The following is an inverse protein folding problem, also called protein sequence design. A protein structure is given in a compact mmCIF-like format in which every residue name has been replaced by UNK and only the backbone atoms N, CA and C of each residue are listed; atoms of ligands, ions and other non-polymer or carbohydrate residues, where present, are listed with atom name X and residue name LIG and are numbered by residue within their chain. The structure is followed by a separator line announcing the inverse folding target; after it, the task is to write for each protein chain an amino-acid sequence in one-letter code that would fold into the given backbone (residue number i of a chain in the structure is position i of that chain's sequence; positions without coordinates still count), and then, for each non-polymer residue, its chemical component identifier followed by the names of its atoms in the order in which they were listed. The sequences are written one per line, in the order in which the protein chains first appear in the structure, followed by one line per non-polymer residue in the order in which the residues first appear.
data_IF_381295587389
#
_entry.id   IF_381295587389
#
_cell.length_a   1.000
_cell.length_b   1.000
_cell.length_c   1.000
_cell.angle_alpha   90.00
_cell.angle_beta   90.00
_cell.angle_gamma   90.00
#
_symmetry.space_group_name_H-M   'P 1'
#
loop_
_entity.id
_entity.type
_entity.pdbx_description
1 polymer ?
#
# COMPACT_ATOMS: atom_id res chain seq x y z
N UNK A 1 -31.78 -14.03 6.21
CA UNK A 1 -31.63 -14.50 4.83
C UNK A 1 -30.51 -14.19 4.05
N UNK A 2 -30.05 -14.77 3.55
CA UNK A 2 -29.19 -15.34 2.22
C UNK A 2 -29.59 -14.84 0.66
N UNK A 3 -29.40 -13.61 -0.02
CA UNK A 3 -29.28 -13.63 -0.87
C UNK A 3 -29.89 -14.70 -1.78
N UNK A 4 -28.73 -15.32 -2.00
CA UNK A 4 -29.08 -16.62 -2.05
C UNK A 4 -30.67 -17.70 -2.38
N UNK A 5 -31.17 -17.33 -1.26
CA UNK A 5 -32.28 -17.99 -0.63
C UNK A 5 -33.54 -17.38 -0.90
N UNK A 6 -33.19 -15.82 -0.99
CA UNK A 6 -34.40 -14.84 -0.77
C UNK A 6 -34.48 -15.16 -2.90
N UNK A 7 -33.39 -15.03 -3.77
CA UNK A 7 -33.54 -15.06 -4.99
C UNK A 7 -34.73 -16.89 -5.30
N UNK A 8 -34.26 -18.16 -4.90
CA UNK A 8 -34.86 -19.36 -5.14
C UNK A 8 -36.71 -18.85 -4.81
N UNK A 9 -37.02 -18.31 -3.94
CA UNK A 9 -38.27 -18.09 -3.05
C UNK A 9 -39.13 -17.07 -4.48
N UNK A 10 -38.25 -16.23 -4.59
CA UNK A 10 -39.00 -14.85 -6.10
C UNK A 10 -38.71 -15.91 -7.16
N UNK A 11 -38.10 -17.27 -7.45
CA UNK A 11 -38.08 -18.13 -8.36
C UNK A 11 -39.32 -18.96 -8.23
N UNK A 12 -39.68 -19.53 -6.93
CA UNK A 12 -40.88 -19.76 -6.85
C UNK A 12 -42.21 -19.09 -7.02
N UNK A 13 -42.34 -18.42 -6.82
CA UNK A 13 -43.52 -17.35 -6.73
C UNK A 13 -43.49 -16.60 -8.14
N UNK A 14 -42.58 -17.17 -9.31
CA UNK A 14 -42.93 -17.48 -10.55
C UNK A 14 -43.82 -18.30 -11.32
N UNK A 15 -45.25 -18.24 -11.37
CA UNK A 15 -45.80 -19.40 -12.06
C UNK A 15 -45.86 -20.53 -13.01
N UNK A 16 -44.91 -21.28 -13.11
CA UNK A 16 -44.96 -22.13 -14.41
C UNK A 16 -46.31 -22.79 -14.72
N UNK A 17 -46.66 -21.53 -15.91
CA UNK A 17 -47.59 -21.63 -16.47
C UNK A 17 -49.17 -20.76 -16.62
N UNK A 18 -49.26 -19.92 -15.52
CA UNK A 18 -50.13 -18.96 -15.48
C UNK A 18 -50.30 -17.95 -16.04
N UNK A 19 -51.09 -16.51 -16.67
CA UNK A 19 -50.76 -15.19 -16.44
C UNK A 19 -50.48 -14.42 -15.53
N UNK A 20 -49.24 -14.44 -16.04
CA UNK A 20 -48.34 -13.16 -14.92
C UNK A 20 -49.27 -11.89 -15.67
N UNK A 21 -49.48 -10.82 -14.90
CA UNK A 21 -49.43 -9.48 -15.36
C UNK A 21 -48.14 -8.82 -15.46
N UNK A 22 -47.56 -8.71 -17.25
CA UNK A 22 -46.43 -8.24 -17.24
C UNK A 22 -45.57 -7.85 -16.45
N UNK A 23 -46.45 -6.59 -15.44
CA UNK A 23 -45.52 -5.86 -14.61
C UNK A 23 -45.10 -6.49 -13.42
N UNK A 24 -45.36 -7.43 -13.03
CA UNK A 24 -45.32 -8.59 -11.77
C UNK A 24 -44.09 -8.89 -12.53
N UNK A 25 -44.16 -9.66 -13.33
CA UNK A 25 -42.70 -10.69 -14.17
C UNK A 25 -41.90 -9.66 -14.43
N UNK A 26 -41.72 -8.30 -14.83
CA UNK A 26 -40.76 -7.54 -14.61
C UNK A 26 -39.80 -7.04 -13.19
N UNK A 27 -41.39 -6.98 -12.31
CA UNK A 27 -40.56 -6.42 -10.85
C UNK A 27 -40.04 -7.59 -10.25
N UNK A 28 -40.42 -8.95 -10.61
CA UNK A 28 -39.58 -10.15 -10.25
C UNK A 28 -37.93 -10.01 -10.90
N UNK A 29 -37.95 -10.27 -11.97
CA UNK A 29 -37.09 -10.34 -12.71
C UNK A 29 -35.65 -9.15 -12.25
N UNK A 30 -36.23 -7.83 -11.87
CA UNK A 30 -35.89 -6.82 -11.91
C UNK A 30 -34.99 -7.10 -10.15
N UNK A 31 -35.80 -7.58 -9.52
CA UNK A 31 -35.62 -7.86 -7.75
C UNK A 31 -34.43 -8.99 -8.16
N UNK A 32 -35.13 -10.03 -8.94
CA UNK A 32 -33.67 -11.24 -8.79
C UNK A 32 -32.68 -10.54 -9.41
N UNK A 33 -32.02 -9.92 -10.37
CA UNK A 33 -31.20 -9.26 -10.86
C UNK A 33 -30.24 -8.37 -10.04
N UNK A 34 -31.47 -7.26 -8.73
CA UNK A 34 -30.70 -6.66 -8.10
C UNK A 34 -30.02 -7.59 -7.01
N UNK A 35 -30.22 -8.45 -6.28
CA UNK A 35 -30.20 -9.37 -5.44
C UNK A 35 -28.50 -10.39 -5.77
N UNK A 36 -28.70 -10.59 -7.26
CA UNK A 36 -27.65 -11.33 -7.88
C UNK A 36 -26.35 -10.06 -8.38
N UNK A 37 -26.43 -8.90 -8.36
CA UNK A 37 -25.52 -7.70 -8.28
C UNK A 37 -24.89 -7.26 -6.75
N UNK A 38 -25.82 -7.73 -5.79
CA UNK A 38 -25.06 -7.50 -4.43
C UNK A 38 -24.29 -8.57 -4.01
N UNK A 39 -24.49 -9.75 -4.41
CA UNK A 39 -24.04 -11.18 -4.20
C UNK A 39 -22.64 -10.93 -4.63
N UNK A 40 -22.75 -10.76 -6.33
CA UNK A 40 -21.12 -10.30 -6.44
C UNK A 40 -20.27 -9.17 -5.95
N UNK A 41 -21.26 -8.24 -5.43
CA UNK A 41 -20.14 -7.19 -4.40
C UNK A 41 -19.86 -7.88 -2.88
N UNK A 42 -20.71 -8.78 -2.36
CA UNK A 42 -20.65 -9.47 -1.49
C UNK A 42 -19.44 -10.38 -1.44
N UNK A 43 -19.53 -11.11 -2.76
CA UNK A 43 -18.10 -12.17 -2.55
C UNK A 43 -16.74 -11.47 -2.78
N UNK A 44 -16.69 -9.62 -2.80
CA UNK A 44 -15.27 -9.14 -2.54
C UNK A 44 -14.84 -8.72 -1.10
N UNK A 45 -16.13 -8.31 -0.34
CA UNK A 45 -15.91 -8.37 1.21
C UNK A 45 -17.38 -7.66 1.77
N UNK A 46 -17.14 -7.30 3.07
CA UNK A 46 -18.56 -6.51 3.64
C UNK A 46 -18.00 -5.40 3.72
N UNK A 47 -19.04 -4.41 3.71
CA UNK A 47 -18.87 -3.24 4.16
C UNK A 47 -17.89 -3.01 4.97
N UNK A 48 -17.96 -3.04 6.02
CA UNK A 48 -17.00 -3.36 7.48
C UNK A 48 -15.85 -3.36 6.33
N UNK A 49 -15.37 -4.90 6.41
CA UNK A 49 -14.08 -5.50 5.81
C UNK A 49 -13.66 -3.98 4.63
N UNK A 50 -14.37 -3.97 3.66
CA UNK A 50 -13.77 -2.66 2.46
C UNK A 50 -13.71 -1.36 3.08
N UNK A 51 -14.41 -1.15 4.38
CA UNK A 51 -13.93 0.25 5.24
C UNK A 51 -12.80 0.02 5.52
N UNK A 52 -12.40 -0.98 6.41
CA UNK A 52 -10.96 -1.34 7.34
C UNK A 52 -10.08 -1.47 5.96
N UNK A 53 -10.16 -2.07 4.58
CA UNK A 53 -9.16 -2.18 4.11
C UNK A 53 -9.11 -0.91 3.48
N UNK A 54 -9.82 -0.04 3.36
CA UNK A 54 -9.55 1.36 2.62
C UNK A 54 -9.33 2.46 3.82
N UNK A 55 -8.85 1.90 4.78
CA UNK A 55 -8.31 2.90 6.09
C UNK A 55 -6.42 2.29 6.56
N UNK A 56 -6.67 0.76 6.38
CA UNK A 56 -5.51 0.48 6.04
C UNK A 56 -4.53 1.07 5.07
N UNK A 57 -4.77 1.23 3.67
CA UNK A 57 -4.43 1.19 2.63
C UNK A 57 -3.88 2.91 2.64
N UNK A 58 -4.65 4.00 3.31
CA UNK A 58 -4.84 5.04 3.28
C UNK A 58 -3.84 5.30 4.62
N UNK A 59 -3.32 4.83 5.58
CA UNK A 59 -2.62 4.73 6.72
C UNK A 59 -0.91 4.46 5.64
N UNK A 60 -0.93 3.56 5.07
CA UNK A 60 0.40 2.82 4.34
C UNK A 60 0.92 3.68 3.40
N UNK A 61 -0.28 4.46 2.81
CA UNK A 61 0.23 5.29 1.94
C UNK A 61 0.87 7.25 2.84
N UNK A 62 0.27 7.48 3.90
CA UNK A 62 0.83 8.20 4.36
C UNK A 62 2.08 8.16 5.25
N UNK A 63 2.16 6.89 5.59
CA UNK A 63 3.30 6.65 6.11
C UNK A 63 4.86 6.19 4.84
N UNK A 64 4.23 6.16 3.69
CA UNK A 64 5.18 5.81 2.54
C UNK A 64 5.42 7.41 2.13
N UNK A 65 4.59 8.27 1.84
CA UNK A 65 5.08 9.52 1.69
C UNK A 65 6.03 10.22 2.71
N UNK A 66 5.72 10.09 4.06
CA UNK A 66 7.08 10.71 5.13
C UNK A 66 8.06 9.94 5.45
N UNK A 67 8.23 8.81 4.91
CA UNK A 67 9.94 8.60 4.19
C UNK A 67 10.23 9.17 3.30
N UNK A 68 9.44 8.81 1.99
CA UNK A 68 9.47 10.19 0.56
C UNK A 68 10.50 11.31 1.08
N UNK A 69 9.53 11.94 2.01
CA UNK A 69 10.40 13.22 2.73
C UNK A 69 11.66 13.32 3.68
N UNK A 70 12.16 12.05 3.55
CA UNK A 70 13.56 11.92 4.73
C UNK A 70 14.65 11.48 3.79
N UNK A 71 14.28 11.41 2.56
CA UNK A 71 15.36 11.02 1.15
C UNK A 71 14.57 9.65 0.57
N UNK A 72 15.70 9.17 -0.37
CA UNK A 72 15.67 8.01 -1.13
C UNK A 72 16.21 6.87 -0.71
N UNK A 73 16.02 5.63 -0.65
CA UNK A 73 16.75 4.66 -0.45
C UNK A 73 18.05 4.75 -0.98
N UNK A 74 18.91 4.86 -1.78
CA UNK A 74 20.00 5.47 -2.09
C UNK A 74 21.06 6.49 -1.49
N UNK A 75 20.57 7.57 -1.31
CA UNK A 75 20.52 8.56 -0.04
C UNK A 75 20.86 8.15 1.01
N UNK A 76 19.87 7.01 1.14
CA UNK A 76 20.12 6.51 2.78
C UNK A 76 20.89 5.91 3.13
N UNK A 77 21.44 4.81 2.42
CA UNK A 77 22.88 3.93 2.12
C UNK A 77 23.62 4.47 2.23
N UNK A 78 23.73 5.49 1.17
CA UNK A 78 25.39 6.38 0.94
C UNK A 78 25.59 7.38 2.49
N UNK A 79 24.97 7.62 2.93
CA UNK A 79 24.95 8.14 4.40
C UNK A 79 25.29 7.01 5.51
N UNK A 80 24.56 5.86 5.23
CA UNK A 80 25.05 4.92 6.35
C UNK A 80 26.67 4.24 5.71
N UNK A 81 26.72 4.24 4.27
CA UNK A 81 28.26 4.42 4.03
C UNK A 81 29.08 4.78 4.56
N UNK A 82 29.03 6.08 4.49
CA UNK A 82 29.88 7.36 4.97
C UNK A 82 29.99 7.42 6.78
N UNK A 83 29.00 7.01 7.29
CA UNK A 83 29.40 6.57 8.84
C UNK A 83 30.21 5.32 9.21
N UNK A 84 30.52 4.44 8.48
CA UNK A 84 31.37 3.41 8.11
C UNK A 84 32.79 4.10 8.41
N UNK A 85 33.33 3.82 9.21
CA UNK A 85 34.55 4.19 9.55
C UNK A 85 35.82 4.05 8.65
N UNK A 86 36.47 4.68 7.98
CA UNK A 86 37.39 3.97 7.63
C UNK A 86 39.21 4.73 7.78
N UNK A 87 40.31 4.32 7.28
CA UNK A 87 40.89 4.79 7.88
C UNK A 87 41.63 5.88 7.33
N UNK A 88 42.29 7.00 7.51
CA UNK A 88 43.01 7.77 7.43
C UNK A 88 44.15 7.47 6.40
N UNK A 89 44.64 8.30 4.97
CA UNK A 89 45.57 8.37 4.54
C UNK A 89 46.85 9.25 5.31
N UNK A 90 47.66 8.68 5.18
CA UNK A 90 48.98 9.42 6.01
C UNK A 90 49.99 10.00 4.51
N UNK A 91 50.15 11.29 4.06
CA UNK A 91 51.02 11.58 3.48
C UNK A 91 51.57 12.72 3.70
N UNK A 92 52.99 12.90 4.04
CA UNK A 92 53.84 13.99 4.37
C UNK A 92 53.61 14.35 5.46
N UNK A 93 53.31 13.36 6.64
CA UNK A 93 52.86 13.05 8.02
C UNK A 93 51.99 14.04 8.52
N UNK A 94 51.00 14.08 6.72
CA UNK A 94 49.68 14.74 7.23
C UNK A 94 48.45 13.64 7.22
N UNK A 95 47.15 14.08 7.80
CA UNK A 95 46.27 13.12 7.42
C UNK A 95 45.47 13.54 6.53
N UNK A 96 44.86 12.68 5.62
CA UNK A 96 43.76 12.90 4.66
C UNK A 96 43.08 11.94 4.56
N UNK A 97 41.71 12.70 3.90
CA UNK A 97 40.34 11.73 3.67
C UNK A 97 40.67 10.96 2.66
N UNK A 98 40.25 9.21 2.85
CA UNK A 98 40.65 8.44 1.37
C UNK A 98 39.28 9.00 0.32
N UNK A 99 38.21 9.39 0.58
CA UNK A 99 37.34 9.78 -0.43
C UNK A 99 37.43 10.58 -0.92
N UNK A 100 37.61 11.74 -0.90
CA UNK A 100 37.97 13.18 -1.34
C UNK A 100 39.70 13.50 -1.33
N UNK A 101 40.49 13.16 -1.16
CA UNK A 101 41.99 13.20 -0.45
C UNK A 101 42.20 14.69 -0.06
N UNK A 102 40.88 15.36 0.69
CA UNK A 102 40.78 16.48 1.58
C UNK A 102 41.69 16.53 2.55
N UNK A 103 42.17 17.42 3.28
CA UNK A 103 43.52 17.53 4.30
C UNK A 103 42.71 17.69 5.42
N UNK A 104 42.94 16.78 6.58
CA UNK A 104 41.94 16.55 7.71
C UNK A 104 43.24 16.47 8.82
N UNK A 105 42.94 17.77 9.87
CA UNK A 105 43.88 18.20 10.93
C UNK A 105 43.20 17.57 12.04
N UNK A 106 41.86 17.26 12.32
CA UNK A 106 41.14 16.87 13.11
C UNK A 106 40.82 15.28 12.83
N UNK A 107 40.38 14.09 13.51
CA UNK A 107 40.33 13.13 13.67
C UNK A 107 38.66 13.26 13.77
N UNK A 108 37.71 12.52 13.15
CA UNK A 108 36.31 12.15 13.18
C UNK A 108 35.62 12.45 11.76
N UNK A 109 35.23 13.12 11.45
CA UNK A 109 34.54 13.71 9.91
C UNK A 109 35.80 14.19 9.01
N UNK A 110 35.33 13.86 7.78
CA UNK A 110 35.82 14.41 6.64
C UNK A 110 34.46 15.68 5.91
N UNK A 111 34.88 16.81 5.84
CA UNK A 111 33.54 17.81 5.00
C UNK A 111 33.03 16.99 4.31
N UNK A 112 33.16 16.08 3.18
CA UNK A 112 32.98 15.12 2.40
C UNK A 112 31.90 14.27 2.95
N UNK A 113 31.31 13.95 4.90
CA UNK A 113 30.59 13.48 5.68
C UNK A 113 31.07 11.96 6.00
N UNK A 114 32.40 11.78 5.23
CA UNK A 114 32.85 10.09 5.73
C UNK A 114 33.39 10.57 7.13
N UNK A 115 33.27 9.45 7.73
CA UNK A 115 33.82 9.10 9.11
C UNK A 115 35.28 8.57 8.80
N UNK A 116 35.61 9.04 9.33
CA UNK A 116 37.30 8.26 9.21
C UNK A 116 38.02 8.20 10.91
N UNK A 117 39.43 7.14 10.71
CA UNK A 117 40.04 6.53 12.25
C UNK A 117 41.10 6.75 11.86
#
# INVERSE_FOLDING_TARGET
MIESKAIKELHEIRPRGGIIPQKRAEALDAAIQALEEVQQYRAIGTPEELQDMKSNYFEALSDWRQYRTIGTVEECRAAVEKQTAISRELIEGKYFCPKCHNLMPYPGYCGCGQKVY
#
